data_IF_318410118089
#
_entry.id   IF_318410118089
#
_cell.length_a   1.000
_cell.length_b   1.000
_cell.length_c   1.000
_cell.angle_alpha   90.00
_cell.angle_beta   90.00
_cell.angle_gamma   90.00
#
_symmetry.space_group_name_H-M   'P 1'
#
loop_
_entity.id
_entity.type
_entity.pdbx_description
1 polymer ?
#
# COMPACT_ATOMS: atom_id res chain seq x y z
N UNK A 1 -9.06 -2.35 13.98
CA UNK A 1 -8.36 -4.20 14.33
C UNK A 1 -7.13 -3.80 15.20
N UNK A 2 -5.94 -3.07 14.70
CA UNK A 2 -5.13 -2.70 16.06
C UNK A 2 -5.47 -2.45 17.14
N UNK A 3 -6.27 -1.10 18.02
CA UNK A 3 -6.37 -1.05 18.85
C UNK A 3 -7.28 -2.09 19.68
N UNK A 4 -7.79 -2.53 18.94
CA UNK A 4 -8.56 -3.91 19.59
C UNK A 4 -7.63 -5.51 19.81
N UNK A 5 -6.64 -5.41 18.67
CA UNK A 5 -5.73 -6.60 19.48
C UNK A 5 -5.23 -5.92 20.59
N UNK A 6 -4.10 -4.69 20.85
CA UNK A 6 -3.57 -4.25 21.61
C UNK A 6 -4.57 -4.02 22.68
N UNK A 7 -5.84 -4.06 22.89
CA UNK A 7 -6.39 -4.27 24.62
C UNK A 7 -6.69 -6.08 24.46
N UNK A 8 -6.36 -6.64 24.03
CA UNK A 8 -6.21 -8.12 24.16
C UNK A 8 -5.05 -8.38 24.48
N UNK A 9 -3.48 -7.56 24.67
CA UNK A 9 -2.30 -7.68 24.36
C UNK A 9 -1.57 -8.90 23.20
N UNK A 10 -2.25 -8.57 22.18
CA UNK A 10 -1.93 -9.18 21.00
C UNK A 10 -1.01 -8.77 20.04
N UNK A 11 0.19 -8.34 19.79
CA UNK A 11 1.18 -7.79 18.83
C UNK A 11 0.41 -7.54 17.51
N UNK A 12 0.67 -7.30 16.69
CA UNK A 12 -0.12 -6.61 14.92
C UNK A 12 1.17 -6.30 14.12
N UNK A 13 0.47 -7.07 13.00
CA UNK A 13 1.79 -6.58 12.08
C UNK A 13 0.62 -6.11 10.16
N UNK A 14 1.08 -5.17 9.60
CA UNK A 14 0.50 -5.24 8.54
C UNK A 14 1.09 -5.61 7.28
N UNK A 15 0.64 -6.55 6.62
CA UNK A 15 0.73 -7.29 5.57
C UNK A 15 0.03 -6.67 4.11
N UNK A 16 0.09 -7.11 2.97
CA UNK A 16 0.04 -6.60 1.67
C UNK A 16 -0.71 -8.00 1.24
N UNK A 17 -1.28 -7.98 0.22
CA UNK A 17 -2.16 -9.46 -0.51
C UNK A 17 -1.38 -9.35 -1.82
N UNK A 18 0.01 -9.17 -2.11
CA UNK A 18 0.16 -8.99 -3.81
C UNK A 18 -0.09 -7.58 -4.15
N UNK A 19 -0.17 -6.41 -3.42
CA UNK A 19 -0.85 -5.11 -4.05
C UNK A 19 0.39 -4.68 -4.37
N UNK A 20 0.02 -3.69 -5.21
CA UNK A 20 1.04 -2.65 -5.90
C UNK A 20 1.39 -1.46 -5.10
N UNK A 21 2.32 -0.81 -5.20
CA UNK A 21 2.91 0.52 -4.79
C UNK A 21 2.18 1.76 -3.93
N UNK A 22 1.19 1.52 -4.92
CA UNK A 22 0.27 2.62 -4.20
C UNK A 22 -0.25 1.98 -2.76
N UNK A 23 -1.03 0.65 -2.49
CA UNK A 23 -1.75 -0.11 -1.46
C UNK A 23 -0.52 -0.07 -0.62
N UNK A 24 1.13 -0.29 -1.25
CA UNK A 24 2.23 -0.54 0.10
C UNK A 24 2.58 0.96 0.77
N UNK A 25 2.38 1.53 -0.26
CA UNK A 25 2.36 3.58 0.30
C UNK A 25 2.01 3.53 1.37
N UNK A 26 0.67 3.13 1.24
CA UNK A 26 -0.35 3.51 2.46
C UNK A 26 -0.39 3.24 3.23
N UNK A 27 -0.19 1.79 3.30
CA UNK A 27 0.35 0.55 4.72
C UNK A 27 1.08 0.87 5.21
N UNK A 28 2.53 1.60 4.64
CA UNK A 28 3.51 2.14 5.05
C UNK A 28 3.41 3.50 5.94
N UNK A 29 2.71 4.15 5.73
CA UNK A 29 2.00 5.17 6.91
C UNK A 29 1.42 4.82 7.66
N UNK A 30 0.70 3.74 7.96
CA UNK A 30 -0.13 3.11 8.71
C UNK A 30 1.11 2.82 9.73
N UNK A 31 1.40 1.66 8.76
CA UNK A 31 2.59 0.97 9.74
C UNK A 31 3.60 2.26 10.57
N UNK A 32 4.22 3.00 9.92
CA UNK A 32 4.83 3.94 10.53
C UNK A 32 4.18 5.09 11.95
N UNK A 33 2.99 5.25 11.36
CA UNK A 33 2.12 6.01 12.61
C UNK A 33 1.46 5.58 14.03
N UNK A 34 1.40 4.18 13.55
CA UNK A 34 1.00 3.14 14.27
C UNK A 34 1.75 2.49 15.39
N UNK A 35 3.26 2.73 15.29
CA UNK A 35 4.14 1.91 16.12
C UNK A 35 4.36 1.02 15.50
N UNK A 36 3.89 0.12 14.86
CA UNK A 36 3.71 -1.49 14.43
C UNK A 36 5.42 -1.98 14.45
N UNK A 37 5.87 -2.74 14.88
CA UNK A 37 7.14 -3.15 14.90
C UNK A 37 7.30 -4.26 13.60
N UNK A 38 6.15 -4.53 13.41
CA UNK A 38 6.30 -5.54 11.98
C UNK A 38 5.23 -5.14 11.17
N UNK A 39 6.19 -5.48 9.78
CA UNK A 39 5.50 -5.35 8.55
C UNK A 39 5.81 -5.74 7.58
N UNK A 40 5.16 -6.58 6.68
CA UNK A 40 5.19 -7.55 5.24
C UNK A 40 4.92 -6.32 4.09
N UNK A 41 5.65 -5.86 3.42
CA UNK A 41 5.34 -4.55 2.60
C UNK A 41 6.39 -4.49 0.94
N UNK A 42 6.45 -5.82 0.72
CA UNK A 42 7.66 -6.10 -0.17
C UNK A 42 6.78 -6.64 -1.49
N UNK A 43 5.55 -7.10 -1.36
CA UNK A 43 4.77 -7.46 -2.76
C UNK A 43 4.65 -6.89 -4.14
N UNK A 44 5.42 -5.43 -4.22
CA UNK A 44 5.34 -4.33 -5.42
C UNK A 44 6.87 -4.47 -5.99
N UNK A 45 7.52 -5.51 -5.04
CA UNK A 45 8.97 -5.67 -5.85
C UNK A 45 8.72 -6.41 -6.93
N UNK A 46 7.66 -7.35 -7.22
CA UNK A 46 7.55 -8.63 -7.79
C UNK A 46 6.45 -8.43 -8.89
N UNK A 47 6.23 -6.61 -8.91
CA UNK A 47 5.10 -6.55 -9.74
C UNK A 47 5.08 -4.91 -10.63
N UNK A 48 4.94 -5.13 -11.85
CA UNK A 48 5.00 -4.61 -12.58
C UNK A 48 3.80 -3.12 -12.16
N UNK A 49 4.63 -2.07 -12.13
CA UNK A 49 3.47 -0.77 -11.41
C UNK A 49 3.12 0.04 -12.69
N UNK A 50 2.04 0.58 -12.01
CA UNK A 50 1.21 2.27 -12.98
C UNK A 50 1.67 2.91 -12.03
N UNK A 51 2.24 3.25 -10.98
CA UNK A 51 2.26 4.45 -10.22
C UNK A 51 3.96 4.34 -9.76
N UNK A 52 4.55 5.67 -9.44
CA UNK A 52 5.49 5.96 -8.62
C UNK A 52 5.23 5.49 -7.02
N UNK A 53 6.19 5.23 -6.21
CA UNK A 53 6.10 4.05 -5.34
C UNK A 53 7.06 4.05 -4.08
N UNK A 54 6.81 3.56 -3.17
CA UNK A 54 7.97 3.44 -2.21
C UNK A 54 9.13 2.96 -2.65
N UNK A 55 10.18 2.55 -2.78
CA UNK A 55 11.54 1.89 -2.73
C UNK A 55 12.05 1.34 -1.84
N UNK A 56 12.90 -0.15 -2.01
CA UNK A 56 14.16 -0.48 -0.94
C UNK A 56 15.31 0.05 -1.55
N UNK A 57 15.94 0.79 -0.26
CA UNK A 57 17.29 1.40 -0.73
C UNK A 57 17.95 0.91 0.92
N UNK A 58 19.12 -0.21 0.50
CA UNK A 58 19.94 -0.87 1.33
C UNK A 58 18.74 -1.58 2.47
N UNK A 59 18.11 -2.81 2.27
CA UNK A 59 17.14 -3.16 3.20
C UNK A 59 16.01 -2.60 3.44
N UNK A 60 15.82 -1.03 3.29
CA UNK A 60 14.88 -0.50 4.19
C UNK A 60 13.59 -0.06 3.00
N UNK A 61 12.62 -0.23 3.22
CA UNK A 61 11.34 0.84 2.36
C UNK A 61 11.10 2.44 2.54
N UNK A 62 11.87 2.78 1.67
CA UNK A 62 11.95 4.08 1.71
C UNK A 62 10.35 4.14 1.41
N UNK A 63 9.49 5.35 1.73
CA UNK A 63 8.23 5.99 1.48
C UNK A 63 8.23 7.16 0.80
N UNK A 64 7.93 7.78 -0.28
CA UNK A 64 8.15 9.41 -0.93
C UNK A 64 7.47 10.06 0.43
N UNK A 65 8.18 11.12 0.32
CA UNK A 65 8.21 12.69 1.36
C UNK A 65 6.59 13.45 0.91
N UNK A 66 6.42 13.04 -0.21
CA UNK A 66 5.05 14.02 -1.42
C UNK A 66 3.92 14.00 0.10
N UNK A 67 3.03 14.63 -0.31
CA UNK A 67 1.90 14.98 0.32
C UNK A 67 0.91 13.58 0.14
N UNK A 68 0.11 13.25 1.30
CA UNK A 68 -1.05 12.13 1.09
C UNK A 68 0.32 10.92 1.04
N UNK A 69 -0.11 9.98 0.10
CA UNK A 69 0.60 8.74 0.36
C UNK A 69 1.91 8.93 -0.78
N UNK A 70 2.14 10.32 -1.09
CA UNK A 70 3.44 10.56 -1.92
C UNK A 70 3.56 9.80 -3.35
N UNK A 71 2.55 9.42 -4.10
CA UNK A 71 2.90 8.72 -5.40
C UNK A 71 1.96 9.12 -5.88
N UNK A 72 2.33 9.25 -7.84
CA UNK A 72 1.32 9.89 -8.58
C UNK A 72 1.20 8.60 -9.87
N UNK A 73 0.37 8.51 -10.11
CA UNK A 73 -0.07 7.75 -11.41
C UNK A 73 0.96 8.23 -12.58
N UNK A 74 1.72 6.94 -13.06
CA UNK A 74 2.28 7.10 -14.34
C UNK A 74 1.83 7.25 -15.36
N UNK A 75 1.81 8.21 -16.38
CA UNK A 75 0.62 7.59 -17.87
C UNK A 75 1.94 6.64 -18.74
N UNK A 76 1.13 5.85 -19.47
CA UNK A 76 -0.61 5.93 -19.12
C UNK A 76 -1.28 4.84 -18.53
N UNK A 77 -1.02 4.87 -17.49
CA UNK A 77 -2.13 4.12 -16.39
C UNK A 77 -3.52 3.35 -16.71
N UNK A 78 -3.70 4.18 -17.73
CA UNK A 78 -5.31 4.34 -17.80
C UNK A 78 -5.79 3.21 -18.76
N UNK A 79 -4.67 2.93 -19.84
CA UNK A 79 -4.95 2.07 -21.17
C UNK A 79 -4.77 0.86 -21.01
N UNK A 80 -3.71 0.37 -19.67
CA UNK A 80 -3.15 -0.96 -19.20
C UNK A 80 -4.28 -1.70 -18.34
N UNK A 81 -4.94 -0.76 -17.43
CA UNK A 81 -5.42 -1.83 -16.35
C UNK A 81 -6.67 -1.44 -16.06
N UNK A 82 -7.74 -0.37 -16.93
CA UNK A 82 -9.04 -0.30 -16.68
C UNK A 82 -10.24 -0.95 -17.00
N UNK A 83 -10.76 -2.18 -16.29
CA UNK A 83 -11.35 -2.62 -16.39
C UNK A 83 -12.27 -1.75 -15.50
N UNK A 84 -13.61 -1.50 -16.62
CA UNK A 84 -14.81 -0.60 -16.24
C UNK A 84 -15.44 -1.46 -15.57
N UNK A 85 -15.97 -1.51 -14.26
CA UNK A 85 -17.17 -1.89 -12.89
C UNK A 85 -18.18 -1.23 -13.46
N UNK A 86 -19.40 -1.47 -14.29
CA UNK A 86 -20.53 -0.79 -14.66
C UNK A 86 -21.45 -1.18 -13.70
N UNK A 87 -21.63 -0.62 -12.52
CA UNK A 87 -22.73 -1.22 -11.62
C UNK A 87 -23.75 -0.77 -12.54
N UNK A 88 -24.66 -1.73 -12.81
CA UNK A 88 -26.23 -1.98 -13.57
C UNK A 88 -27.08 -1.60 -12.49
N UNK A 89 -27.44 -0.22 -13.39
CA UNK A 89 -28.76 0.66 -12.72
C UNK A 89 -29.46 -0.60 -11.99
N UNK A 90 -29.69 -0.32 -10.91
CA UNK A 90 -30.75 -0.52 -9.94
C UNK A 90 -32.39 -0.95 -10.71
N UNK A 91 -32.96 -1.97 -10.56
CA UNK A 91 -34.46 -2.35 -11.60
C UNK A 91 -35.36 -1.29 -11.47
#
# INVERSE_FOLDING_TARGET
MKEIANEAGVETMVGSMGDIGLSIGAAAHISSSSGMIYADLDSHLNIQTVCDGPNVEQGHLRVPSGPGIGVSLLPPWHDAVRRQFTVAAPP
#
